data_IF_127647680327
#
_entry.id   IF_127647680327
#
_cell.length_a   1.000
_cell.length_b   1.000
_cell.length_c   1.000
_cell.angle_alpha   90.00
_cell.angle_beta   90.00
_cell.angle_gamma   90.00
#
_symmetry.space_group_name_H-M   'P 1'
#
loop_
_entity.id
_entity.type
_entity.pdbx_description
1 polymer ?
#
# COMPACT_ATOMS: atom_id res chain seq x y z
N UNK A 1 -29.02 -7.40 -42.45
CA UNK A 1 -27.88 -6.71 -42.73
C UNK A 1 -28.19 -5.27 -43.41
N UNK A 2 -28.56 -4.51 -42.48
CA UNK A 2 -29.34 -3.06 -42.70
C UNK A 2 -29.97 -2.89 -41.39
N UNK A 3 -29.05 -2.34 -40.30
CA UNK A 3 -29.17 -1.50 -39.05
C UNK A 3 -28.52 -0.62 -38.75
N UNK A 4 -26.98 -1.09 -38.88
CA UNK A 4 -25.93 -0.08 -38.47
C UNK A 4 -25.65 1.40 -39.23
N UNK A 5 -26.04 1.57 -40.35
CA UNK A 5 -25.80 2.58 -41.26
C UNK A 5 -26.56 4.17 -40.79
N UNK A 6 -27.83 3.72 -39.81
CA UNK A 6 -28.30 5.52 -39.34
C UNK A 6 -27.75 6.07 -38.17
N UNK A 7 -27.37 5.26 -37.17
CA UNK A 7 -27.27 5.65 -35.87
C UNK A 7 -26.01 6.16 -36.03
N UNK A 8 -24.91 6.17 -36.81
CA UNK A 8 -23.24 6.66 -37.49
C UNK A 8 -23.51 7.39 -38.18
N UNK A 9 -24.52 7.47 -38.52
CA UNK A 9 -25.04 9.33 -39.38
C UNK A 9 -25.71 10.26 -38.43
N UNK A 10 -26.03 10.29 -37.45
CA UNK A 10 -26.52 10.84 -36.50
C UNK A 10 -25.80 11.77 -35.67
N UNK A 11 -24.64 11.08 -35.45
CA UNK A 11 -23.46 11.49 -34.40
C UNK A 11 -22.31 12.57 -35.17
N UNK A 12 -22.46 12.23 -36.50
CA UNK A 12 -21.59 12.99 -37.00
C UNK A 12 -22.00 14.59 -37.55
N UNK A 13 -22.89 15.20 -37.06
CA UNK A 13 -23.51 16.56 -37.18
C UNK A 13 -23.78 17.47 -36.09
N UNK A 14 -23.13 16.65 -34.94
CA UNK A 14 -22.16 17.66 -33.94
C UNK A 14 -21.15 18.49 -33.92
N UNK A 15 -21.08 19.74 -33.82
CA UNK A 15 -19.74 20.42 -34.64
C UNK A 15 -19.12 20.28 -33.17
N UNK A 16 -19.53 19.66 -32.01
CA UNK A 16 -18.47 19.92 -30.46
C UNK A 16 -17.88 18.06 -30.78
N UNK A 17 -18.47 17.68 -31.66
CA UNK A 17 -17.53 16.57 -30.89
C UNK A 17 -15.88 15.85 -32.53
N UNK A 18 -16.32 16.96 -33.43
CA UNK A 18 -15.27 17.08 -34.04
C UNK A 18 -13.67 17.60 -34.05
N UNK A 19 -13.62 18.17 -32.92
CA UNK A 19 -12.01 18.70 -32.31
C UNK A 19 -11.20 17.32 -31.33
N UNK A 20 -11.79 16.71 -31.34
CA UNK A 20 -10.93 15.42 -30.35
C UNK A 20 -10.98 14.45 -30.98
N UNK A 21 -9.01 14.18 -31.49
CA UNK A 21 -8.32 13.06 -32.16
C UNK A 21 -8.82 12.25 -31.23
N UNK A 22 -9.06 12.01 -29.86
CA UNK A 22 -8.80 10.70 -28.74
C UNK A 22 -10.36 9.74 -29.66
N UNK A 23 -11.22 10.62 -29.48
CA UNK A 23 -12.55 10.17 -29.70
C UNK A 23 -12.62 8.62 -30.96
N UNK A 24 -11.77 8.35 -31.46
CA UNK A 24 -11.69 7.69 -32.97
C UNK A 24 -10.88 6.52 -32.60
N UNK A 25 -9.53 6.30 -31.50
CA UNK A 25 -9.18 4.95 -30.79
C UNK A 25 -10.27 4.55 -30.22
N UNK A 26 -11.34 5.40 -29.55
CA UNK A 26 -12.14 4.13 -29.04
C UNK A 26 -13.37 3.59 -30.06
N UNK A 27 -13.71 3.74 -30.96
CA UNK A 27 -14.77 3.44 -31.60
C UNK A 27 -13.94 2.40 -33.27
N UNK A 28 -12.96 1.96 -32.90
CA UNK A 28 -12.25 0.61 -33.74
C UNK A 28 -12.51 1.26 -35.47
N UNK A 29 -12.49 2.83 -36.04
CA UNK A 29 -12.52 3.44 -37.13
C UNK A 29 -10.77 3.30 -37.76
N UNK A 30 -10.58 2.26 -38.56
CA UNK A 30 -9.35 2.14 -39.43
C UNK A 30 -9.14 3.20 -40.42
N UNK A 31 -7.96 4.02 -39.96
CA UNK A 31 -7.29 4.67 -41.25
C UNK A 31 -6.99 5.84 -40.80
N UNK A 32 -6.45 5.90 -40.06
CA UNK A 32 -5.47 7.89 -40.03
C UNK A 32 -4.21 7.43 -38.96
N UNK A 33 -2.97 7.54 -39.42
CA UNK A 33 -2.07 8.02 -38.92
C UNK A 33 -1.66 8.93 -37.94
N UNK A 34 -1.84 8.66 -36.43
CA UNK A 34 -1.72 9.76 -35.53
C UNK A 34 -0.32 10.12 -35.44
N UNK A 35 0.63 11.82 -35.73
CA UNK A 35 1.79 11.96 -35.32
C UNK A 35 2.03 12.06 -34.05
N UNK A 36 3.14 11.72 -33.64
CA UNK A 36 4.10 11.59 -32.19
C UNK A 36 3.73 13.18 -32.18
N UNK A 37 3.19 14.24 -32.39
CA UNK A 37 2.42 15.32 -31.70
C UNK A 37 1.26 15.13 -31.28
N UNK A 38 0.56 14.69 -32.12
CA UNK A 38 -0.77 14.65 -31.57
C UNK A 38 -0.91 13.19 -30.19
N UNK A 39 -0.01 12.29 -30.40
CA UNK A 39 0.09 11.23 -29.01
C UNK A 39 0.56 12.28 -27.55
N UNK A 40 1.69 13.15 -27.64
CA UNK A 40 1.80 13.60 -27.04
C UNK A 40 1.11 14.97 -26.38
N UNK A 41 -0.07 15.73 -27.23
CA UNK A 41 -1.07 16.23 -26.63
C UNK A 41 -2.58 15.66 -26.34
N UNK A 42 -2.55 14.45 -26.62
CA UNK A 42 -3.14 13.61 -25.88
C UNK A 42 -2.84 12.79 -24.58
N UNK A 43 -1.56 12.46 -23.99
CA UNK A 43 -1.21 12.63 -22.97
C UNK A 43 -0.80 13.71 -22.29
N UNK A 44 -0.99 14.75 -22.42
CA UNK A 44 -0.91 15.87 -21.69
C UNK A 44 -2.03 16.60 -21.58
N UNK A 45 -2.86 16.38 -22.38
CA UNK A 45 -4.57 16.92 -22.00
C UNK A 45 -5.33 15.77 -20.76
N UNK A 46 -4.43 14.59 -20.88
CA UNK A 46 -4.95 13.45 -19.91
C UNK A 46 -4.19 13.46 -18.54
N UNK A 47 -3.10 14.25 -18.49
CA UNK A 47 -2.28 14.25 -17.50
C UNK A 47 -3.07 16.46 -16.77
N UNK A 48 -3.29 17.13 -17.66
CA UNK A 48 -4.23 18.16 -17.61
C UNK A 48 -5.42 18.14 -16.91
N UNK A 49 -6.13 16.59 -17.17
CA UNK A 49 -7.70 16.50 -16.32
C UNK A 49 -7.04 16.00 -15.20
N UNK A 50 -6.23 14.89 -14.91
CA UNK A 50 -5.73 14.64 -13.38
C UNK A 50 -5.50 15.93 -12.85
N UNK A 51 -4.28 16.93 -13.21
CA UNK A 51 -3.65 18.36 -12.65
C UNK A 51 -5.18 19.14 -12.41
N UNK A 52 -6.15 18.93 -13.04
CA UNK A 52 -7.52 20.23 -13.25
C UNK A 52 -8.33 20.01 -12.00
N UNK A 53 -8.09 19.08 -10.91
CA UNK A 53 -8.86 18.56 -9.76
C UNK A 53 -8.56 19.65 -9.03
N UNK A 54 -8.56 20.88 -9.10
CA UNK A 54 -8.55 22.27 -8.17
C UNK A 54 -10.38 22.72 -8.38
N UNK A 55 -10.85 21.79 -7.40
CA UNK A 55 -12.42 22.17 -7.18
C UNK A 55 -12.93 21.64 -6.14
N UNK A 56 -13.36 21.84 -5.15
CA UNK A 56 -14.21 21.94 -4.41
C UNK A 56 -14.80 20.60 -4.62
N UNK A 57 -15.00 18.78 -3.89
CA UNK A 57 -15.31 17.72 -5.00
C UNK A 57 -16.87 17.85 -4.50
N UNK A 58 -17.59 17.87 -5.78
CA UNK A 58 -19.13 18.36 -5.85
C UNK A 58 -20.14 16.71 -5.03
N UNK A 59 -18.85 16.32 -4.61
CA UNK A 59 -19.83 15.11 -3.38
C UNK A 59 -20.70 15.35 -2.43
N UNK A 60 -21.45 14.58 -2.42
CA UNK A 60 -22.68 14.90 -1.22
C UNK A 60 -22.37 13.93 -0.06
N UNK A 61 -21.81 13.24 -0.45
CA UNK A 61 -21.69 11.91 0.72
C UNK A 61 -20.14 12.30 1.84
N UNK A 62 -20.13 12.34 2.62
CA UNK A 62 -18.87 12.91 3.53
C UNK A 62 -17.90 11.82 3.29
N UNK A 63 -17.54 10.28 3.08
CA UNK A 63 -16.99 9.63 2.54
C UNK A 63 -16.03 10.54 1.32
N UNK A 64 -17.05 10.29 0.25
CA UNK A 64 -16.17 10.46 -1.07
C UNK A 64 -15.66 11.91 -1.00
N UNK A 65 -16.18 12.43 -0.24
CA UNK A 65 -15.72 13.93 -0.50
C UNK A 65 -14.30 14.22 0.18
N UNK A 66 -14.12 13.24 1.36
CA UNK A 66 -12.66 13.09 2.34
C UNK A 66 -11.93 12.34 1.43
N UNK A 67 -12.18 11.31 0.66
CA UNK A 67 -11.11 10.33 0.01
C UNK A 67 -10.98 11.35 -0.91
N UNK A 68 -12.44 12.46 -1.61
CA UNK A 68 -11.23 13.02 -2.77
C UNK A 68 -10.41 14.13 -2.70
N UNK A 69 -10.71 15.02 -1.47
CA UNK A 69 -9.77 16.11 -0.77
C UNK A 69 -8.61 15.53 -0.51
N UNK A 70 -8.50 14.42 0.04
CA UNK A 70 -7.63 13.50 0.47
C UNK A 70 -6.46 12.75 -0.69
N UNK A 71 -7.02 12.71 -1.63
CA UNK A 71 -6.33 11.94 -2.82
C UNK A 71 -6.49 10.97 -2.85
N UNK A 72 -6.97 10.16 -2.61
CA UNK A 72 -7.20 8.51 -2.11
C UNK A 72 -8.09 8.10 -3.79
N UNK A 73 -8.88 8.59 -4.20
CA UNK A 73 -9.74 8.52 -5.67
C UNK A 73 -9.02 8.27 -7.01
N UNK A 74 -8.51 7.37 -7.24
CA UNK A 74 -8.12 7.21 -8.83
C UNK A 74 -9.52 6.70 -9.65
N UNK A 75 -10.56 5.68 -9.52
CA UNK A 75 -11.94 5.64 -10.68
C UNK A 75 -12.53 5.14 -9.43
N UNK A 76 -14.15 5.53 -9.67
CA UNK A 76 -14.60 4.98 -9.61
C UNK A 76 -15.93 4.35 -10.70
N UNK A 77 -16.94 3.43 -10.45
CA UNK A 77 -17.35 2.68 -11.56
C UNK A 77 -18.52 3.21 -11.99
N UNK A 78 -18.64 4.16 -11.01
CA UNK A 78 -20.24 4.72 -10.96
C UNK A 78 -20.45 5.88 -9.80
N UNK A 79 -19.90 7.06 -9.95
CA UNK A 79 -19.55 7.98 -9.09
C UNK A 79 -20.98 8.75 -8.46
N UNK A 80 -21.84 8.84 -9.48
CA UNK A 80 -23.16 8.96 -8.92
C UNK A 80 -24.21 8.66 -8.44
N UNK A 81 -23.96 7.33 -8.73
CA UNK A 81 -24.65 6.03 -8.18
C UNK A 81 -24.09 5.56 -6.57
N UNK A 82 -23.24 5.87 -6.42
CA UNK A 82 -22.09 5.89 -5.16
C UNK A 82 -22.50 6.81 -4.41
N UNK A 83 -22.26 7.46 -4.64
CA UNK A 83 -22.30 9.17 -3.96
C UNK A 83 -23.82 9.22 -3.29
N UNK A 84 -24.82 9.15 -4.54
CA UNK A 84 -26.22 9.15 -3.70
C UNK A 84 -26.37 7.53 -2.77
N UNK A 85 -25.94 6.95 -2.67
CA UNK A 85 -26.34 5.93 -2.05
C UNK A 85 -25.46 5.84 -0.92
N UNK A 86 -24.13 6.41 -0.68
CA UNK A 86 -23.35 6.56 0.41
C UNK A 86 -24.13 7.80 1.50
N UNK A 87 -24.08 8.61 0.71
CA UNK A 87 -25.25 9.84 1.28
C UNK A 87 -26.55 9.65 1.97
N UNK A 88 -27.21 8.70 1.34
CA UNK A 88 -28.52 7.96 2.17
C UNK A 88 -28.73 7.31 3.10
N UNK A 89 -27.50 6.19 2.88
CA UNK A 89 -27.47 4.70 3.99
C UNK A 89 -25.92 4.68 4.50
N UNK A 90 -25.81 3.90 5.78
CA UNK A 90 -24.76 3.22 5.93
C UNK A 90 -24.09 2.15 5.32
N UNK A 91 -23.75 2.08 4.48
CA UNK A 91 -22.93 0.71 3.18
C UNK A 91 -21.79 0.31 3.82
N UNK A 92 -21.92 -1.26 3.37
CA UNK A 92 -20.87 -1.60 3.90
C UNK A 92 -19.95 -1.80 2.73
N UNK A 93 -18.78 -1.48 3.04
CA UNK A 93 -17.67 -1.88 1.42
C UNK A 93 -16.01 -2.93 2.53
N UNK A 94 -15.56 -3.31 1.44
CA UNK A 94 -14.38 -4.47 1.56
C UNK A 94 -13.39 -3.93 0.87
N UNK A 95 -12.24 -4.24 1.76
CA UNK A 95 -10.81 -4.36 0.86
C UNK A 95 -10.59 -6.13 1.13
N UNK A 96 -10.61 -6.32 0.07
CA UNK A 96 -9.31 -7.93 0.21
C UNK A 96 -8.20 -8.13 0.84
N UNK A 97 -7.54 -8.43 1.82
CA UNK A 97 -5.76 -8.93 1.78
C UNK A 97 -5.67 -10.26 1.90
N UNK A 98 -4.61 -10.39 0.88
CA UNK A 98 -4.22 -11.87 1.03
C UNK A 98 -2.95 -12.02 1.83
N UNK A 99 -2.84 -12.61 3.00
CA UNK A 99 -1.83 -13.44 4.12
C UNK A 99 -0.72 -14.09 3.71
N UNK A 100 0.04 -12.86 2.88
CA UNK A 100 1.38 -13.48 2.11
C UNK A 100 2.97 -13.34 3.64
N UNK A 101 2.09 -12.75 4.50
CA UNK A 101 3.64 -12.24 5.58
C UNK A 101 2.40 -12.37 6.80
N UNK A 102 2.97 -12.27 8.18
CA UNK A 102 2.47 -12.23 9.05
C UNK A 102 2.00 -10.49 9.45
N UNK A 103 2.36 -9.34 8.96
CA UNK A 103 2.15 -8.26 8.76
C UNK A 103 1.60 -7.86 7.06
N UNK A 104 1.24 -6.95 7.41
CA UNK A 104 1.36 -5.69 6.10
C UNK A 104 2.65 -4.84 5.96
N UNK A 105 2.90 -4.43 5.27
CA UNK A 105 3.94 -3.37 5.07
C UNK A 105 3.23 -2.03 4.80
N UNK A 106 4.07 -0.73 4.98
CA UNK A 106 3.69 0.66 4.61
C UNK A 106 2.91 1.11 3.59
N UNK A 107 3.18 0.38 2.48
CA UNK A 107 2.47 0.04 0.86
C UNK A 107 1.29 -0.48 0.52
N UNK A 108 0.58 -1.38 2.04
CA UNK A 108 -0.47 -1.51 2.18
C UNK A 108 -1.44 -0.54 3.10
N UNK A 109 -0.72 0.46 3.35
CA UNK A 109 -1.48 1.19 4.32
C UNK A 109 -2.50 2.47 3.92
N UNK A 110 -1.94 2.64 2.50
CA UNK A 110 -3.48 3.26 2.25
C UNK A 110 -4.33 2.38 2.24
N UNK A 111 -4.75 0.90 1.76
CA UNK A 111 -5.80 0.57 1.63
C UNK A 111 -6.38 0.63 3.31
N UNK A 112 -6.01 0.87 3.85
CA UNK A 112 -6.39 0.52 5.89
C UNK A 112 -6.66 2.06 5.95
N UNK A 113 -6.40 2.85 5.52
CA UNK A 113 -6.62 4.16 5.78
C UNK A 113 -8.24 4.21 4.87
N UNK A 114 -8.11 3.58 3.86
CA UNK A 114 -9.70 3.87 3.48
C UNK A 114 -10.66 3.36 4.09
N UNK A 115 -10.52 2.14 4.46
CA UNK A 115 -11.08 1.75 5.42
C UNK A 115 -11.64 2.45 7.12
N UNK A 116 -10.81 3.32 7.58
CA UNK A 116 -10.34 4.01 8.57
C UNK A 116 -11.43 5.25 8.28
N UNK A 117 -11.30 5.76 6.96
CA UNK A 117 -12.13 7.20 6.55
C UNK A 117 -13.80 6.52 6.84
N UNK A 118 -13.63 5.42 6.06
CA UNK A 118 -15.13 4.56 5.63
C UNK A 118 -15.47 4.40 7.11
N UNK A 119 -15.13 3.98 8.04
CA UNK A 119 -15.71 3.70 9.05
C UNK A 119 -16.06 5.41 9.66
N UNK A 120 -14.88 6.32 9.85
CA UNK A 120 -15.40 7.18 10.61
C UNK A 120 -16.32 8.38 9.93
N UNK A 121 -16.76 8.00 8.32
CA UNK A 121 -17.49 8.79 7.78
C UNK A 121 -19.25 8.12 8.20
N UNK A 122 -19.28 7.09 8.69
CA UNK A 122 -20.51 6.47 9.46
C UNK A 122 -21.08 4.76 8.60
N UNK A 123 -20.05 4.26 7.61
CA UNK A 123 -20.51 3.51 6.92
C UNK A 123 -19.73 1.92 7.92
N UNK A 124 -19.75 0.71 7.28
CA UNK A 124 -19.36 -0.30 7.92
C UNK A 124 -18.04 -0.46 7.13
N UNK A 125 -17.30 -0.59 7.48
CA UNK A 125 -15.81 -1.43 6.93
C UNK A 125 -15.14 -3.19 7.09
N UNK A 126 -15.27 -3.67 5.59
CA UNK A 126 -15.06 -5.09 5.67
C UNK A 126 -13.73 -5.53 5.68
N UNK A 127 -12.46 -5.90 6.23
CA UNK A 127 -11.34 -6.68 6.01
C UNK A 127 -11.64 -8.13 5.51
N UNK A 128 -11.62 -7.73 4.39
CA UNK A 128 -11.40 -9.64 4.03
C UNK A 128 -9.85 -10.22 3.54
N UNK A 129 -9.87 -10.95 4.35
CA UNK A 129 -8.55 -12.18 4.58
C UNK A 129 -8.85 -12.71 3.34
N UNK A 130 -7.83 -13.19 2.93
CA UNK A 130 -7.97 -14.14 1.48
C UNK A 130 -7.15 -15.51 1.76
N UNK A 131 -7.86 -16.36 3.08
CA UNK A 131 -7.97 -17.60 3.42
C UNK A 131 -7.55 -18.74 2.98
N UNK A 132 -8.61 -18.13 1.45
CA UNK A 132 -8.59 -19.46 0.67
C UNK A 132 -7.47 -18.77 -0.34
N UNK A 133 -7.64 -17.29 -1.00
CA UNK A 133 -7.47 -17.05 -2.30
C UNK A 133 -6.05 -16.95 -1.82
N UNK A 134 -5.40 -16.75 -1.33
CA UNK A 134 -3.85 -16.93 -0.59
C UNK A 134 -3.06 -18.51 -0.72
N UNK A 135 -3.91 -19.40 -0.69
CA UNK A 135 -3.52 -20.67 -1.20
C UNK A 135 -3.54 -20.59 -2.86
N UNK A 136 -3.48 -19.74 -3.92
CA UNK A 136 -4.02 -19.65 -4.92
C UNK A 136 -3.04 -18.27 -5.74
N UNK A 137 -2.96 -17.43 -4.56
CA UNK A 137 -2.09 -16.13 -5.33
C UNK A 137 -2.57 -15.72 -6.34
N UNK A 138 -2.59 -14.02 -6.50
CA UNK A 138 -2.80 -13.03 -6.88
C UNK A 138 -1.39 -12.82 -7.97
N UNK A 139 -2.00 -13.19 -9.65
CA UNK A 139 -0.99 -12.82 -10.57
C UNK A 139 -0.66 -11.13 -10.80
N UNK A 140 -1.93 -10.23 -10.07
CA UNK A 140 -1.62 -9.20 -10.73
C UNK A 140 -0.64 -8.36 -10.15
N UNK A 141 0.46 -7.62 -11.60
CA UNK A 141 1.44 -6.91 -11.68
C UNK A 141 2.68 -8.00 -11.13
N UNK A 142 2.87 -9.18 -11.03
CA UNK A 142 3.80 -10.28 -10.66
C UNK A 142 4.40 -10.51 -11.41
N UNK A 143 5.80 -11.21 -11.35
CA UNK A 143 6.55 -11.59 -12.78
C UNK A 143 6.88 -13.71 -12.19
N UNK A 144 6.74 -14.29 -10.88
CA UNK A 144 6.66 -15.01 -10.81
C UNK A 144 5.56 -15.75 -9.66
N UNK A 145 5.24 -16.89 -10.20
CA UNK A 145 3.90 -17.77 -9.24
C UNK A 145 4.63 -17.26 -7.65
N UNK A 146 3.76 -17.28 -6.99
CA UNK A 146 3.92 -17.39 -5.46
C UNK A 146 4.43 -18.55 -4.61
N UNK A 147 5.25 -18.89 -3.83
CA UNK A 147 5.22 -20.21 -2.88
C UNK A 147 4.23 -20.12 -2.72
N UNK A 148 3.88 -21.60 -2.89
CA UNK A 148 2.17 -21.91 -2.00
C UNK A 148 1.95 -22.02 -0.28
N UNK A 149 1.42 -21.64 0.35
CA UNK A 149 1.16 -21.31 1.79
C UNK A 149 0.43 -22.78 2.20
N UNK A 150 1.16 -23.03 3.71
CA UNK A 150 0.44 -23.94 4.10
C UNK A 150 -0.82 -23.50 4.79
N UNK A 151 -1.87 -24.01 5.16
CA UNK A 151 -2.94 -23.75 6.21
C UNK A 151 -2.23 -22.84 7.53
N UNK A 152 -2.05 -23.33 8.21
CA UNK A 152 -1.39 -23.30 9.90
C UNK A 152 -0.28 -21.37 9.25
N UNK A 153 0.57 -21.76 8.39
CA UNK A 153 0.75 -20.21 7.93
C UNK A 153 -0.06 -19.13 7.65
N UNK A 154 -1.25 -19.85 7.09
CA UNK A 154 -2.12 -18.47 6.34
C UNK A 154 -3.53 -18.18 7.61
N UNK A 155 -3.00 -18.82 8.54
CA UNK A 155 -3.92 -18.53 9.95
C UNK A 155 -2.61 -17.99 11.11
N UNK A 156 -2.02 -17.95 10.61
CA UNK A 156 -0.66 -17.09 11.72
C UNK A 156 -0.31 -15.76 11.21
N UNK A 157 -0.42 -16.03 9.87
CA UNK A 157 -0.27 -14.40 9.12
C UNK A 157 -1.71 -13.35 9.11
N UNK A 158 -2.99 -14.59 9.51
CA UNK A 158 -3.90 -13.60 9.79
C UNK A 158 -4.44 -12.92 11.07
N UNK A 159 -3.50 -14.01 11.98
CA UNK A 159 -3.68 -13.36 13.18
C UNK A 159 -2.65 -12.17 13.43
N UNK A 160 -1.28 -12.10 12.34
CA UNK A 160 -0.59 -11.37 12.79
C UNK A 160 -1.23 -9.62 12.01
N UNK A 161 -1.64 -9.81 11.04
CA UNK A 161 -2.81 -8.98 10.55
C UNK A 161 -3.47 -8.35 11.33
N UNK A 162 -4.34 -8.92 11.75
CA UNK A 162 -5.49 -8.69 12.40
C UNK A 162 -5.02 -7.48 13.37
N UNK A 163 -3.88 -7.71 14.30
CA UNK A 163 -3.09 -6.73 15.35
C UNK A 163 -2.87 -5.20 14.59
N UNK A 164 -2.46 -5.18 12.83
CA UNK A 164 -2.47 -4.21 12.71
C UNK A 164 -4.22 -3.66 12.34
N UNK A 165 -4.88 -4.01 12.04
CA UNK A 165 -6.27 -3.61 11.87
C UNK A 165 -6.87 -2.97 13.12
N UNK A 166 -6.43 -3.39 14.06
CA UNK A 166 -6.58 -2.94 15.07
C UNK A 166 -6.71 -1.65 16.00
N UNK A 167 -5.58 -1.37 15.20
CA UNK A 167 -5.10 -0.10 15.83
C UNK A 167 -5.71 1.14 14.94
N UNK A 168 -6.31 0.82 13.97
CA UNK A 168 -7.19 2.00 12.51
C UNK A 168 -8.52 1.71 12.98
N UNK A 169 -9.01 0.38 13.14
CA UNK A 169 -10.64 0.26 13.00
C UNK A 169 -11.04 -0.47 14.50
N UNK A 170 -12.20 0.27 14.82
CA UNK A 170 -13.12 -0.11 15.73
C UNK A 170 -13.82 -1.84 15.15
N UNK A 171 -13.56 -2.64 16.11
CA UNK A 171 -14.56 -3.57 15.67
C UNK A 171 -15.60 -3.67 16.63
N UNK A 172 -17.14 -4.47 16.52
CA UNK A 172 -17.47 -4.98 17.46
C UNK A 172 -19.61 -5.10 16.73
N UNK A 173 -19.92 -4.95 17.64
CA UNK A 173 -21.51 -5.34 16.84
C UNK A 173 -22.60 -4.02 16.38
N UNK A 174 -21.77 -3.02 16.66
CA UNK A 174 -22.52 -1.89 16.04
C UNK A 174 -22.62 -1.68 14.64
N UNK A 175 -23.71 -0.87 14.07
CA UNK A 175 -23.59 -0.76 12.43
C UNK A 175 -22.65 -0.04 11.53
N UNK A 176 -21.93 0.37 12.04
CA UNK A 176 -20.65 0.88 11.64
C UNK A 176 -19.24 0.13 12.18
N UNK A 177 -19.52 -0.70 13.42
CA UNK A 177 -18.36 -1.87 13.38
C UNK A 177 -17.93 -2.20 12.01
N UNK A 178 -16.21 -2.88 12.32
CA UNK A 178 -15.76 -2.94 11.22
C UNK A 178 -15.80 -4.84 11.24
N UNK A 179 -16.16 -5.52 10.27
CA UNK A 179 -15.93 -6.79 10.25
C UNK A 179 -14.42 -7.19 9.80
N UNK A 180 -13.71 -8.43 10.00
CA UNK A 180 -12.91 -8.92 10.04
C UNK A 180 -13.11 -10.61 8.83
N UNK A 181 -13.33 -11.14 7.82
CA UNK A 181 -14.16 -11.98 7.64
C UNK A 181 -12.84 -12.67 6.76
N UNK A 182 -13.32 -14.25 6.49
CA UNK A 182 -12.09 -15.15 5.77
C UNK A 182 -12.92 -15.86 4.78
N UNK A 183 -12.66 -15.38 3.49
CA UNK A 183 -12.86 -16.13 1.82
C UNK A 183 -12.60 -17.76 2.11
N UNK A 184 -11.83 -18.27 2.46
CA UNK A 184 -11.47 -19.80 3.58
C UNK A 184 -13.09 -20.10 3.80
N UNK A 185 -13.60 -19.66 4.21
CA UNK A 185 -15.34 -20.22 4.92
C UNK A 185 -16.21 -19.79 4.11
N UNK A 186 -16.12 -19.71 2.41
CA UNK A 186 -17.20 -20.64 1.66
C UNK A 186 -16.18 -21.14 0.52
N UNK A 187 -14.64 -20.56 0.14
CA UNK A 187 -14.12 -21.13 -1.15
C UNK A 187 -13.68 -22.60 -0.70
N UNK A 188 -13.39 -22.87 0.47
CA UNK A 188 -12.81 -24.41 1.01
C UNK A 188 -13.97 -25.37 0.96
N UNK A 189 -15.42 -25.29 0.93
CA UNK A 189 -16.83 -26.21 0.30
C UNK A 189 -16.95 -26.18 -0.83
N UNK A 190 -16.75 -25.26 -1.72
CA UNK A 190 -17.23 -25.67 -2.95
C UNK A 190 -17.11 -26.46 -3.82
N UNK A 191 -17.94 -27.27 -4.58
CA UNK A 191 -17.90 -28.13 -5.51
C UNK A 191 -17.67 -27.59 -6.45
N UNK A 192 -16.29 -28.14 -7.06
CA UNK A 192 -15.69 -27.77 -8.18
C UNK A 192 -16.66 -28.03 -9.64
N UNK A 193 -17.15 -28.91 -9.99
CA UNK A 193 -18.26 -28.65 -11.02
C UNK A 193 -19.73 -27.53 -11.08
N UNK A 194 -20.39 -27.77 -9.67
CA UNK A 194 -21.36 -26.79 -9.47
C UNK A 194 -20.76 -25.66 -9.48
N UNK A 195 -19.22 -25.02 -9.21
CA UNK A 195 -19.01 -23.85 -9.18
C UNK A 195 -18.25 -23.41 -10.64
N UNK A 196 -17.72 -24.17 -11.58
CA UNK A 196 -17.97 -24.14 -12.82
C UNK A 196 -19.54 -24.05 -13.73
N UNK A 197 -20.31 -24.69 -13.76
CA UNK A 197 -21.54 -24.56 -13.68
C UNK A 197 -22.16 -23.31 -13.66
N UNK A 198 -22.20 -22.84 -11.93
CA UNK A 198 -22.94 -21.67 -11.70
C UNK A 198 -22.20 -19.72 -11.69
N UNK A 199 -20.83 -20.22 -11.54
CA UNK A 199 -20.10 -19.12 -11.98
C UNK A 199 -19.47 -19.06 -12.79
N UNK A 200 -18.44 -20.35 -12.95
CA UNK A 200 -17.68 -20.40 -13.96
C UNK A 200 -18.43 -20.00 -15.77
N UNK A 201 -19.97 -20.79 -16.21
CA UNK A 201 -19.91 -19.97 -17.31
C UNK A 201 -20.56 -18.44 -17.11
N UNK A 202 -20.36 -17.68 -16.67
CA UNK A 202 -20.84 -16.12 -16.79
C UNK A 202 -19.03 -15.43 -17.18
N UNK A 203 -17.98 -16.08 -17.04
CA UNK A 203 -16.90 -16.04 -17.51
C UNK A 203 -16.53 -16.34 -19.16
N UNK A 204 -15.97 -15.07 -19.75
CA UNK A 204 -15.75 -15.97 -20.66
C UNK A 204 -13.96 -15.31 -21.31
N UNK A 205 -13.44 -16.87 -21.34
CA UNK A 205 -11.89 -17.17 -21.37
C UNK A 205 -11.14 -15.87 -22.23
N UNK A 206 -11.99 -14.86 -23.70
CA UNK A 206 -11.18 -14.02 -24.25
C UNK A 206 -11.75 -13.24 -23.42
N UNK A 207 -12.40 -12.59 -22.59
CA UNK A 207 -12.41 -11.24 -22.08
C UNK A 207 -11.24 -11.59 -20.91
N UNK A 208 -11.25 -12.72 -20.06
CA UNK A 208 -10.26 -12.54 -19.09
C UNK A 208 -8.85 -12.93 -19.44
N UNK A 209 -8.81 -13.34 -21.09
CA UNK A 209 -7.18 -12.92 -21.32
C UNK A 209 -6.71 -11.89 -21.88
N UNK A 210 -7.85 -10.51 -22.05
CA UNK A 210 -8.03 -9.05 -22.42
C UNK A 210 -7.27 -8.43 -20.81
N UNK A 211 -7.79 -8.64 -19.91
CA UNK A 211 -7.20 -7.92 -18.56
C UNK A 211 -5.85 -7.65 -18.33
N UNK A 212 -5.02 -6.69 -18.27
CA UNK A 212 -3.48 -6.19 -18.09
C UNK A 212 -3.42 -6.70 -17.60
N UNK A 213 -3.30 -7.69 -16.50
CA UNK A 213 -2.90 -8.43 -15.30
C UNK A 213 -2.63 -10.18 -16.17
N UNK A 214 -3.05 -10.35 -17.06
CA UNK A 214 -3.26 -11.60 -17.68
C UNK A 214 -2.39 -11.51 -19.05
N UNK A 215 -3.10 -9.95 -20.03
CA UNK A 215 -2.12 -9.77 -20.79
C UNK A 215 -0.80 -9.34 -20.76
N UNK A 216 -0.16 -8.74 -19.92
CA UNK A 216 1.09 -8.28 -20.06
C UNK A 216 2.24 -9.67 -19.42
N UNK A 217 1.66 -10.55 -18.85
CA UNK A 217 2.03 -12.14 -18.52
C UNK A 217 2.22 -12.68 -19.89
N UNK A 218 1.19 -12.86 -20.78
CA UNK A 218 1.30 -13.18 -22.52
C UNK A 218 2.21 -12.31 -23.05
N UNK A 219 1.74 -11.28 -23.28
CA UNK A 219 2.88 -10.61 -24.18
C UNK A 219 4.45 -10.43 -23.65
N UNK A 220 4.99 -11.25 -22.47
CA UNK A 220 6.21 -11.15 -21.92
C UNK A 220 6.59 -12.55 -22.17
N UNK A 221 6.17 -13.66 -22.47
CA UNK A 221 5.92 -14.40 -22.40
C UNK A 221 6.33 -15.46 -21.19
N UNK A 222 5.63 -14.63 -20.34
CA UNK A 222 5.70 -15.38 -18.83
C UNK A 222 4.66 -16.16 -18.39
N UNK A 223 4.99 -17.28 -18.01
CA UNK A 223 4.08 -18.45 -17.48
C UNK A 223 3.42 -18.10 -16.61
N UNK A 224 1.72 -18.33 -16.65
CA UNK A 224 0.48 -17.93 -16.03
C UNK A 224 0.18 -19.26 -15.87
N UNK A 225 -0.31 -20.11 -14.59
CA UNK A 225 -0.50 -21.53 -14.42
C UNK A 225 -2.01 -20.99 -14.86
N UNK A 226 -2.94 -22.20 -14.36
CA UNK A 226 -4.55 -22.21 -14.38
C UNK A 226 -5.07 -21.85 -13.64
N UNK A 227 -4.45 -22.09 -12.04
CA UNK A 227 -4.65 -21.85 -10.80
C UNK A 227 -4.51 -20.16 -10.62
N UNK A 228 -3.26 -19.80 -10.93
CA UNK A 228 -3.36 -17.87 -10.89
C UNK A 228 -4.15 -17.38 -11.69
N UNK A 229 -4.68 -17.81 -12.89
CA UNK A 229 -5.88 -17.96 -14.46
C UNK A 229 -7.35 -17.54 -13.45
N UNK A 230 -7.37 -18.62 -12.59
CA UNK A 230 -8.91 -18.28 -11.54
C UNK A 230 -8.94 -17.35 -10.63
N UNK A 231 -8.00 -16.88 -10.39
CA UNK A 231 -7.60 -16.10 -8.89
C UNK A 231 -8.97 -14.96 -9.48
N UNK A 232 -9.20 -14.47 -10.14
CA UNK A 232 -9.94 -12.91 -10.81
C UNK A 232 -11.12 -13.76 -10.59
N UNK A 233 -11.67 -15.10 -10.62
CA UNK A 233 -13.07 -16.00 -10.66
C UNK A 233 -13.35 -15.79 -9.04
N UNK A 234 -12.86 -15.90 -8.51
CA UNK A 234 -12.26 -16.17 -6.84
C UNK A 234 -12.61 -15.32 -6.33
N UNK A 235 -11.92 -13.90 -7.06
CA UNK A 235 -12.27 -12.81 -6.05
C UNK A 235 -13.16 -12.37 -6.65
N UNK A 236 -14.29 -12.19 -7.68
CA UNK A 236 -15.62 -11.92 -8.17
C UNK A 236 -16.30 -12.93 -7.42
N UNK A 237 -15.99 -13.87 -7.09
CA UNK A 237 -16.95 -14.58 -5.82
C UNK A 237 -16.97 -14.29 -4.31
N UNK A 238 -15.81 -14.08 -4.63
CA UNK A 238 -15.83 -12.93 -2.82
C UNK A 238 -17.15 -11.37 -2.72
N UNK A 239 -16.94 -11.34 -3.88
CA UNK A 239 -17.50 -9.73 -3.49
C UNK A 239 -19.24 -10.02 -3.80
N UNK A 240 -19.79 -11.25 -4.27
CA UNK A 240 -21.01 -11.90 -4.61
C UNK A 240 -21.45 -12.43 -3.39
N UNK A 241 -20.72 -13.09 -2.51
CA UNK A 241 -20.65 -13.78 -1.09
C UNK A 241 -20.94 -12.80 0.03
N UNK A 242 -20.04 -11.90 -0.39
CA UNK A 242 -20.20 -10.75 1.12
C UNK A 242 -21.00 -10.32 0.49
N UNK A 243 -21.58 -9.79 -1.17
CA UNK A 243 -22.83 -9.04 -1.08
C UNK A 243 -23.96 -9.69 -0.42
N UNK A 244 -24.15 -10.68 -0.39
CA UNK A 244 -25.48 -12.08 -0.12
C UNK A 244 -25.55 -11.79 1.59
N UNK A 245 -24.26 -12.10 2.21
CA UNK A 245 -24.00 -12.36 3.49
C UNK A 245 -24.12 -11.32 4.71
N UNK A 246 -23.89 -10.25 3.78
CA UNK A 246 -23.41 -8.75 4.63
C UNK A 246 -24.08 -7.27 3.92
N UNK A 247 -24.93 -7.86 2.66
CA UNK A 247 -25.94 -6.79 2.30
C UNK A 247 -24.46 -5.37 2.18
N UNK A 248 -23.22 -6.28 1.28
CA UNK A 248 -22.51 -5.31 1.04
C UNK A 248 -22.46 -4.79 -0.31
N UNK A 249 -21.77 -3.60 -0.66
CA UNK A 249 -22.20 -2.81 -1.64
C UNK A 249 -21.11 -2.58 -2.89
N UNK A 250 -20.20 -2.08 -1.88
CA UNK A 250 -18.69 -1.48 -2.31
C UNK A 250 -17.27 -2.34 -2.28
N UNK A 251 -16.89 -3.21 -3.14
CA UNK A 251 -15.31 -2.97 -3.12
C UNK A 251 -14.19 -2.23 -3.76
N UNK A 252 -13.42 -2.16 -2.65
CA UNK A 252 -12.14 -0.99 -2.78
C UNK A 252 -10.98 -1.90 -3.01
N UNK A 253 -9.97 -0.97 -3.94
CA UNK A 253 -8.51 -1.35 -3.56
C UNK A 253 -8.02 -0.64 -3.98
N UNK A 254 -6.25 -1.14 -4.39
CA UNK A 254 -5.59 -0.59 -5.45
C UNK A 254 -5.87 -0.09 -6.83
N UNK A 255 -5.52 0.56 -7.74
CA UNK A 255 -5.77 0.56 -9.00
C UNK A 255 -5.35 -0.94 -9.98
N UNK A 256 -4.55 -1.40 -9.20
CA UNK A 256 -4.02 -2.76 -9.96
C UNK A 256 -5.01 -3.62 -10.18
N UNK A 257 -6.09 -3.45 -8.74
CA UNK A 257 -7.28 -4.58 -8.84
C UNK A 257 -8.49 -3.92 -9.85
N UNK A 258 -8.41 -3.22 -10.49
CA UNK A 258 -9.68 -2.26 -11.23
C UNK A 258 -10.33 -4.08 -11.93
N UNK A 259 -9.57 -4.08 -12.58
CA UNK A 259 -9.89 -5.19 -12.96
C UNK A 259 -10.96 -6.69 -12.24
N UNK A 260 -9.98 -6.92 -11.34
CA UNK A 260 -10.81 -8.30 -10.70
C UNK A 260 -11.92 -7.38 -10.38
N UNK A 261 -12.12 -6.68 -9.61
CA UNK A 261 -12.98 -5.41 -9.02
C UNK A 261 -14.39 -5.49 -10.33
N UNK A 262 -13.89 -5.34 -11.15
CA UNK A 262 -14.72 -5.09 -11.99
C UNK A 262 -15.50 -6.22 -12.53
N UNK A 263 -14.83 -7.45 -12.45
CA UNK A 263 -16.07 -8.84 -12.89
C UNK A 263 -16.23 -9.16 -12.10
N UNK A 264 -16.00 -8.91 -10.45
CA UNK A 264 -17.01 -8.73 -9.41
C UNK A 264 -18.56 -8.28 -9.57
N UNK A 265 -18.45 -7.10 -9.60
CA UNK A 265 -19.59 -5.93 -10.29
C UNK A 265 -20.10 -7.02 -11.15
N UNK A 266 -20.01 -7.30 -12.52
CA UNK A 266 -20.30 -7.89 -13.47
C UNK A 266 -21.05 -9.46 -13.29
N UNK A 267 -19.92 -10.06 -12.43
CA UNK A 267 -20.98 -11.57 -11.86
C UNK A 267 -21.88 -11.02 -10.99
N UNK A 268 -21.90 -10.31 -10.12
CA UNK A 268 -23.19 -9.60 -8.87
C UNK A 268 -24.14 -9.77 -10.05
N UNK A 269 -24.37 -8.69 -10.76
CA UNK A 269 -25.00 -8.23 -12.27
C UNK A 269 -25.99 -9.54 -12.55
N UNK A 270 -25.04 -10.19 -12.87
CA UNK A 270 -25.67 -12.13 -13.32
C UNK A 270 -26.03 -12.94 -12.93
N UNK A 271 -25.74 -12.77 -11.11
CA UNK A 271 -26.27 -13.73 -10.00
C UNK A 271 -27.52 -13.30 -9.34
N UNK A 272 -27.67 -11.79 -9.85
CA UNK A 272 -28.70 -11.29 -9.46
C UNK A 272 -28.64 -10.68 -7.78
N UNK A 273 -27.83 -9.74 -7.29
CA UNK A 273 -26.78 -8.95 -6.21
C UNK A 273 -27.62 -7.18 -6.82
N UNK A 274 -27.83 -6.90 -5.62
CA UNK A 274 -28.15 -5.70 -5.75
C UNK A 274 -26.93 -4.83 -6.40
N UNK A 275 -27.24 -3.47 -6.95
CA UNK A 275 -25.98 -2.73 -8.01
C UNK A 275 -24.55 -2.93 -6.73
N UNK A 276 -23.90 -2.59 -7.46
CA UNK A 276 -22.29 -3.24 -6.59
C UNK A 276 -21.32 -2.06 -7.41
N UNK A 277 -20.77 -1.45 -6.09
CA UNK A 277 -19.83 -0.65 -6.72
C UNK A 277 -18.02 -1.04 -6.62
N UNK A 278 -17.41 -0.10 -7.47
CA UNK A 278 -15.98 0.02 -7.28
C UNK A 278 -15.25 1.24 -7.17
N UNK A 279 -14.51 1.03 -6.10
CA UNK A 279 -13.51 2.27 -5.66
C UNK A 279 -12.31 1.98 -5.76
N UNK A 280 -10.92 2.95 -6.83
CA UNK A 280 -9.57 2.34 -6.56
C UNK A 280 -8.95 3.09 -5.88
N UNK A 281 -8.07 3.07 -5.21
CA UNK A 281 -7.01 3.98 -5.12
C UNK A 281 -5.30 4.04 -6.26
N UNK A 282 -4.75 4.92 -6.19
CA UNK A 282 -3.87 5.06 -6.66
C UNK A 282 -2.45 4.21 -6.62
N UNK A 283 -1.68 3.78 -7.18
CA UNK A 283 -0.76 2.88 -6.70
C UNK A 283 0.18 4.14 -6.13
N UNK A 284 1.13 3.80 -4.98
CA UNK A 284 1.88 4.92 -5.02
C UNK A 284 3.37 5.00 -5.22
N UNK A 285 4.14 5.49 -5.68
CA UNK A 285 5.76 5.53 -5.47
C UNK A 285 5.94 6.98 -4.79
N UNK A 286 7.10 7.03 -4.14
CA UNK A 286 7.43 8.16 -3.69
C UNK A 286 7.98 8.78 -5.14
N UNK A 287 8.22 10.27 -4.80
CA UNK A 287 8.64 11.55 -5.80
C UNK A 287 9.59 11.14 -6.46
N UNK A 288 10.26 9.92 -6.34
CA UNK A 288 12.32 9.39 -6.88
C UNK A 288 11.63 8.39 -7.94
N UNK A 289 10.48 7.59 -7.90
CA UNK A 289 9.41 6.79 -8.38
C UNK A 289 9.91 5.23 -7.62
N UNK A 290 10.08 5.52 -6.42
CA UNK A 290 10.45 3.80 -5.60
C UNK A 290 9.29 3.67 -5.31
N UNK A 291 8.86 1.83 -5.14
CA UNK A 291 7.77 1.80 -4.42
C UNK A 291 7.40 1.72 -3.36
N UNK A 292 6.68 2.33 -2.75
CA UNK A 292 5.91 2.66 -1.51
C UNK A 292 6.03 1.13 -0.43
N UNK A 293 6.80 1.54 0.55
CA UNK A 293 6.57 0.74 1.75
C UNK A 293 8.19 -0.61 1.95
N UNK A 294 9.45 0.30 0.71
CA UNK A 294 10.25 -0.54 0.64
C UNK A 294 11.33 0.18 0.75
N UNK A 295 12.64 0.31 1.73
CA UNK A 295 13.45 0.59 1.81
C UNK A 295 14.59 -0.12 0.91
N UNK A 296 16.26 0.33 1.08
CA UNK A 296 17.79 -0.16 0.77
C UNK A 296 17.51 -1.38 1.99
N UNK A 297 16.87 -1.31 3.63
CA UNK A 297 16.94 -2.11 4.44
C UNK A 297 15.69 -3.62 4.38
N UNK A 298 14.74 -3.29 3.06
CA UNK A 298 13.71 -4.23 3.13
C UNK A 298 12.24 -3.59 3.41
N UNK A 299 11.28 -4.21 3.62
CA UNK A 299 10.10 -3.90 3.42
C UNK A 299 10.04 -3.13 4.94
N UNK A 300 8.83 -2.01 4.94
CA UNK A 300 8.65 -1.24 6.09
C UNK A 300 7.52 -2.15 6.67
N UNK A 301 7.30 -2.85 7.88
CA UNK A 301 6.86 -3.49 8.34
C UNK A 301 5.38 -3.21 8.98
N UNK A 302 4.68 -3.30 9.13
CA UNK A 302 3.31 -2.39 10.39
C UNK A 302 3.27 -2.81 11.82
N UNK A 303 3.78 -4.45 12.37
CA UNK A 303 4.02 -4.80 13.16
C UNK A 303 5.00 -4.61 13.83
N UNK A 304 4.94 -4.56 15.39
CA UNK A 304 6.55 -3.40 16.24
C UNK A 304 7.16 -4.68 16.16
N UNK A 305 6.75 -6.21 16.30
CA UNK A 305 7.65 -7.62 16.44
C UNK A 305 8.68 -7.38 15.31
N UNK A 306 8.44 -6.87 13.89
CA UNK A 306 9.22 -6.70 12.76
C UNK A 306 9.81 -5.54 12.00
N UNK A 307 9.46 -4.59 12.55
CA UNK A 307 10.16 -3.21 12.81
C UNK A 307 9.33 -2.32 13.66
N UNK A 308 10.89 -2.39 14.50
CA UNK A 308 10.42 -1.06 15.73
C UNK A 308 9.27 0.26 15.49
N UNK A 309 8.88 0.67 16.16
CA UNK A 309 8.01 2.21 16.32
C UNK A 309 9.31 3.08 15.93
N UNK A 310 10.72 2.90 16.23
CA UNK A 310 11.60 4.21 16.22
C UNK A 310 12.29 3.99 14.63
N UNK A 311 12.37 3.08 14.25
CA UNK A 311 12.43 2.85 12.48
C UNK A 311 11.50 2.70 12.11
N UNK A 312 9.90 3.00 12.23
CA UNK A 312 8.73 2.94 11.75
C UNK A 312 8.63 4.86 11.42
N UNK A 313 9.07 5.34 12.72
CA UNK A 313 9.29 6.59 12.43
C UNK A 313 10.60 7.20 11.70
N UNK A 314 11.60 6.60 11.99
CA UNK A 314 12.69 7.63 10.74
C UNK A 314 12.04 6.99 9.57
N UNK A 315 11.40 6.38 8.93
CA UNK A 315 10.98 5.85 7.46
C UNK A 315 10.26 6.94 6.77
N UNK A 316 9.23 7.69 8.01
CA UNK A 316 8.59 8.75 7.61
C UNK A 316 9.25 9.92 7.97
N UNK A 317 9.99 9.98 8.74
CA UNK A 317 10.43 11.32 8.64
C UNK A 317 11.40 11.15 7.51
N UNK A 318 11.95 10.85 7.17
CA UNK A 318 12.59 10.42 5.92
C UNK A 318 12.21 10.58 4.28
N UNK A 319 11.10 11.28 4.44
CA UNK A 319 10.42 11.29 3.06
C UNK A 319 10.70 12.56 2.30
N UNK A 320 11.06 12.40 1.25
CA UNK A 320 11.15 13.35 0.74
C UNK A 320 9.96 14.51 0.49
N UNK A 321 10.98 15.94 0.13
CA UNK A 321 9.85 17.24 0.41
C UNK A 321 8.86 17.34 -0.42
N UNK A 322 8.79 16.78 -1.85
CA UNK A 322 7.48 16.45 -2.97
C UNK A 322 6.44 15.78 -2.57
N UNK A 323 6.76 14.90 -1.15
CA UNK A 323 6.23 13.65 -0.82
C UNK A 323 4.90 14.04 0.03
N UNK A 324 5.79 15.28 1.04
CA UNK A 324 5.27 15.53 2.34
C UNK A 324 3.77 15.75 2.80
N UNK A 325 3.65 16.92 1.79
CA UNK A 325 1.76 17.43 1.66
C UNK A 325 1.06 16.04 1.41
N UNK A 326 1.67 15.16 0.30
CA UNK A 326 0.89 13.87 -0.46
C UNK A 326 0.37 12.95 0.89
N UNK A 327 1.57 13.03 1.84
CA UNK A 327 1.60 11.64 2.67
C UNK A 327 0.69 12.06 4.31
N UNK A 328 1.04 12.93 4.23
CA UNK A 328 0.24 13.69 5.45
C UNK A 328 -1.24 13.68 4.99
N UNK A 329 -1.81 14.23 3.68
CA UNK A 329 -3.36 13.66 3.51
C UNK A 329 -3.63 12.17 3.12
N UNK A 330 -2.44 11.13 2.93
CA UNK A 330 -2.80 9.93 3.07
C UNK A 330 -2.78 9.08 4.27
N UNK A 331 -2.02 9.23 4.97
CA UNK A 331 -1.62 8.70 6.05
C UNK A 331 -1.93 8.98 7.70
N UNK A 332 -2.85 10.50 7.58
CA UNK A 332 -2.83 10.81 8.93
C UNK A 332 -4.25 11.69 9.05
N UNK A 333 -4.48 12.00 9.85
CA UNK A 333 -6.08 12.40 10.27
C UNK A 333 -6.00 13.58 10.44
N UNK A 334 -4.85 14.61 10.73
CA UNK A 334 -5.07 15.51 10.66
C UNK A 334 -5.99 16.47 9.24
N UNK A 335 -6.58 17.95 10.17
CA UNK A 335 -7.30 19.08 9.44
C UNK A 335 -6.66 19.23 8.32
N UNK A 336 -7.40 19.32 7.09
CA UNK A 336 -6.63 19.56 5.71
C UNK A 336 -6.21 21.20 5.61
N UNK A 337 -6.15 22.28 6.51
CA UNK A 337 -6.10 23.38 6.94
C UNK A 337 -4.84 23.48 7.16
N UNK A 338 -4.57 22.42 8.25
CA UNK A 338 -3.38 22.19 8.94
C UNK A 338 -2.23 21.58 7.97
N UNK A 339 -2.79 20.79 7.17
CA UNK A 339 -1.97 20.02 6.57
C UNK A 339 -1.55 21.04 5.46
N UNK A 340 -2.09 22.20 5.03
CA UNK A 340 -1.90 22.92 3.69
C UNK A 340 -1.00 24.21 4.63
N UNK A 341 -1.26 24.38 5.76
CA UNK A 341 0.05 24.95 6.71
C UNK A 341 1.21 24.31 6.74
N UNK A 342 1.53 23.24 7.09
CA UNK A 342 2.82 22.06 6.92
C UNK A 342 3.39 21.93 5.64
N UNK A 343 2.87 22.11 4.81
CA UNK A 343 2.55 22.05 2.76
C UNK A 343 2.97 23.37 2.39
N UNK A 344 2.68 24.39 3.48
CA UNK A 344 3.79 25.78 2.88
C UNK A 344 4.99 26.05 3.45
N UNK A 345 5.48 25.08 4.55
CA UNK A 345 6.87 25.30 4.79
C UNK A 345 7.94 24.99 3.65
N UNK A 346 9.19 25.52 3.62
CA UNK A 346 9.93 25.39 2.70
C UNK A 346 11.42 25.03 3.23
N UNK A 347 12.59 24.99 2.28
CA UNK A 347 13.98 24.60 3.22
C UNK A 347 13.91 24.00 4.28
N UNK A 348 14.60 24.62 5.38
CA UNK A 348 14.58 24.11 6.58
C UNK A 348 13.31 23.36 7.62
N UNK A 349 12.36 24.37 7.36
CA UNK A 349 11.26 24.09 8.11
C UNK A 349 10.67 23.38 7.59
N UNK A 350 10.61 22.55 6.26
CA UNK A 350 9.87 21.11 5.92
C UNK A 350 9.93 20.25 7.16
N UNK A 351 11.13 20.28 7.77
CA UNK A 351 11.96 19.60 8.57
C UNK A 351 10.90 19.28 9.85
N UNK A 352 9.78 20.01 10.18
CA UNK A 352 8.81 20.04 10.65
C UNK A 352 7.70 19.16 10.62
N UNK A 353 7.21 19.69 9.34
CA UNK A 353 6.06 18.84 8.69
C UNK A 353 6.67 17.08 8.99
N UNK A 354 7.45 16.86 8.53
CA UNK A 354 7.95 15.94 8.21
C UNK A 354 8.33 14.82 9.57
N UNK A 355 8.42 15.63 10.47
CA UNK A 355 8.90 15.54 12.02
C UNK A 355 7.63 15.02 12.30
N UNK A 356 6.49 15.97 12.09
CA UNK A 356 4.78 15.99 12.41
C UNK A 356 4.16 14.40 12.09
N UNK A 357 4.32 14.42 10.57
CA UNK A 357 4.28 13.33 9.61
C UNK A 357 4.36 11.84 10.20
N UNK A 358 5.49 11.91 10.35
CA UNK A 358 6.29 10.41 10.83
C UNK A 358 5.53 10.47 12.70
N UNK A 359 5.59 11.52 13.71
CA UNK A 359 4.93 11.45 14.47
C UNK A 359 3.13 11.04 14.27
N UNK A 360 2.93 11.24 13.69
CA UNK A 360 1.23 11.39 13.35
C UNK A 360 0.88 9.60 13.02
N UNK A 361 1.56 9.45 11.60
CA UNK A 361 1.64 8.04 10.91
C UNK A 361 2.09 7.11 12.26
N UNK A 362 3.02 7.17 12.97
CA UNK A 362 3.63 6.17 13.91
C UNK A 362 2.52 5.84 15.16
N UNK A 363 2.03 7.27 15.70
CA UNK A 363 0.88 7.82 16.58
C UNK A 363 -0.24 6.84 16.24
N UNK A 364 -0.57 6.84 14.73
CA UNK A 364 -2.29 5.42 14.69
C UNK A 364 -1.96 4.28 14.60
N UNK A 365 -0.37 3.72 14.54
CA UNK A 365 -0.25 2.63 14.37
C UNK A 365 0.18 2.20 15.46
N UNK A 366 0.92 2.38 16.54
CA UNK A 366 1.83 2.08 17.57
C UNK A 366 1.01 2.79 19.12
N UNK A 367 0.78 4.04 18.61
CA UNK A 367 0.21 4.44 20.16
C UNK A 367 0.74 5.87 20.44
N UNK A 368 0.62 6.93 20.74
CA UNK A 368 1.23 8.20 20.50
C UNK A 368 2.07 8.08 21.58
N UNK A 369 2.46 7.28 22.82
CA UNK A 369 3.18 7.33 23.63
C UNK A 369 4.49 6.86 23.16
N UNK A 370 4.22 5.58 22.09
CA UNK A 370 5.58 4.89 21.36
C UNK A 370 6.48 6.47 20.61
N UNK A 371 5.07 7.19 19.64
CA UNK A 371 5.79 8.07 18.54
C UNK A 371 6.43 8.81 19.37
N UNK A 372 6.23 9.65 20.20
CA UNK A 372 6.39 10.65 21.14
C UNK A 372 7.66 10.61 21.63
N UNK A 373 7.77 9.39 21.89
CA UNK A 373 8.97 8.57 22.56
C UNK A 373 10.27 8.22 21.06
N UNK A 374 9.70 7.96 19.96
CA UNK A 374 10.47 7.59 18.83
C UNK A 374 11.12 8.99 18.59
N UNK A 375 10.24 10.10 18.34
CA UNK A 375 10.69 11.33 18.08
C UNK A 375 11.63 12.20 19.06
N UNK A 376 11.53 12.20 20.27
CA UNK A 376 12.59 12.78 21.24
C UNK A 376 13.66 11.90 21.15
N UNK A 377 13.46 10.49 21.27
CA UNK A 377 15.07 9.43 20.66
C UNK A 377 15.82 10.02 19.31
N UNK A 378 14.84 10.70 18.73
CA UNK A 378 15.52 11.21 17.82
C UNK A 378 15.82 12.27 17.86
N UNK A 379 15.22 13.53 18.42
CA UNK A 379 15.93 14.51 18.53
C UNK A 379 17.14 14.41 19.35
N UNK A 380 17.12 14.01 20.42
CA UNK A 380 18.42 13.42 21.38
C UNK A 380 19.49 12.82 20.63
N UNK A 381 19.39 11.85 19.45
CA UNK A 381 20.60 11.72 19.10
C UNK A 381 20.72 12.13 17.87
N UNK A 382 20.05 13.45 17.07
CA UNK A 382 20.97 14.08 15.85
C UNK A 382 21.12 15.63 16.34
N UNK A 383 19.81 16.32 17.44
CA UNK A 383 20.04 17.34 17.88
C UNK A 383 21.06 17.73 18.84
N UNK A 384 20.96 17.33 19.72
CA UNK A 384 21.76 17.31 20.77
C UNK A 384 23.23 16.57 21.27
N UNK A 385 23.14 16.00 20.33
CA UNK A 385 24.25 14.26 19.98
C UNK A 385 24.49 13.74 21.33
N UNK A 386 23.20 13.29 22.01
CA UNK A 386 23.16 12.40 23.17
C UNK A 386 22.66 10.82 22.48
N UNK A 387 23.26 9.81 23.50
CA UNK A 387 23.04 8.56 23.52
C UNK A 387 21.49 8.27 24.16
N UNK A 388 20.51 8.18 23.52
CA UNK A 388 19.33 7.57 23.77
C UNK A 388 19.28 6.35 23.79
N UNK A 389 18.47 5.86 25.18
CA UNK A 389 18.43 4.44 25.51
C UNK A 389 17.47 3.99 24.73
N UNK A 390 16.51 4.43 23.81
CA UNK A 390 15.45 3.76 22.91
C UNK A 390 16.18 3.48 21.40
N UNK A 391 17.15 3.92 21.13
CA UNK A 391 18.03 3.09 19.94
C UNK A 391 18.36 1.94 19.85
N UNK A 392 17.69 1.01 18.59
CA UNK A 392 17.54 -0.53 18.95
C UNK A 392 18.98 -0.86 19.08
N UNK A 393 18.91 -1.62 20.12
CA UNK A 393 20.03 -2.77 21.11
C UNK A 393 19.88 -3.89 20.44
N UNK A 394 21.34 -4.00 20.17
CA UNK A 394 21.73 -5.71 19.97
C UNK A 394 22.62 -6.14 20.91
N UNK A 395 22.54 -7.45 21.72
CA UNK A 395 22.96 -7.66 22.91
C UNK A 395 24.32 -8.36 22.25
N UNK A 396 25.75 -8.14 22.49
CA UNK A 396 27.02 -9.20 22.19
C UNK A 396 27.21 -9.94 23.64
N UNK A 397 27.76 -10.65 23.43
CA UNK A 397 28.11 -11.67 24.52
C UNK A 397 29.21 -11.37 25.00
N UNK A 398 29.89 -10.95 26.28
CA UNK A 398 30.64 -10.33 27.17
C UNK A 398 32.02 -11.05 26.51
N UNK A 399 32.11 -12.18 26.37
CA UNK A 399 33.19 -13.33 26.04
C UNK A 399 33.34 -12.80 24.62
N UNK A 400 32.52 -12.87 23.85
CA UNK A 400 32.64 -12.31 22.56
C UNK A 400 33.62 -10.87 22.20
N UNK A 401 33.18 -10.13 22.92
CA UNK A 401 33.09 -8.31 22.92
C UNK A 401 34.50 -8.28 23.40
N UNK A 402 34.96 -9.38 24.71
CA UNK A 402 36.17 -9.11 25.28
C UNK A 402 37.47 -9.78 24.62
N UNK A 403 36.92 -10.89 23.43
CA UNK A 403 37.97 -11.03 22.20
C UNK A 403 37.60 -9.90 21.23
N UNK A 404 37.35 -9.36 21.33
CA UNK A 404 37.26 -8.45 19.80
C UNK A 404 36.73 -9.50 18.80
N UNK A 405 35.42 -8.24 18.34
CA UNK A 405 34.52 -9.07 17.09
C UNK A 405 35.23 -7.97 15.84
N UNK A 406 35.22 -8.41 14.49
CA UNK A 406 35.26 -7.85 13.61
C UNK A 406 34.47 -6.53 13.35
N UNK A 407 34.73 -5.30 12.84
CA UNK A 407 33.72 -4.01 12.49
C UNK A 407 32.62 -5.04 11.48
N UNK A 408 33.19 -5.84 10.22
CA UNK A 408 32.35 -6.41 9.66
C UNK A 408 31.25 -6.93 9.84
N UNK A 409 31.61 -8.03 11.12
CA UNK A 409 30.27 -9.51 11.64
C UNK A 409 29.70 -8.26 12.54
N UNK A 410 30.14 -6.95 12.98
CA UNK A 410 29.17 -6.34 14.07
C UNK A 410 28.37 -5.86 13.03
N UNK A 411 28.70 -5.49 12.03
CA UNK A 411 27.50 -4.41 11.50
C UNK A 411 26.73 -5.48 10.25
N UNK A 412 26.81 -7.02 10.38
CA UNK A 412 26.19 -7.71 10.19
C UNK A 412 24.99 -8.40 10.96
N UNK A 413 25.48 -8.42 12.60
CA UNK A 413 24.90 -8.81 14.23
C UNK A 413 23.80 -7.53 14.52
N UNK A 414 24.38 -6.31 13.90
CA UNK A 414 23.51 -4.94 14.15
C UNK A 414 22.24 -5.19 13.29
N UNK A 415 22.32 -5.78 12.47
CA UNK A 415 21.31 -5.60 11.33
C UNK A 415 21.73 -4.92 10.33
N UNK A 416 22.57 -3.31 10.23
CA UNK A 416 22.84 -2.79 9.86
C UNK A 416 23.47 -2.99 8.44
N UNK A 417 23.89 -4.63 8.24
CA UNK A 417 24.31 -4.66 6.87
C UNK A 417 23.63 -6.18 6.48
N UNK A 418 23.45 -6.84 5.30
CA UNK A 418 23.02 -8.22 5.07
C UNK A 418 24.39 -9.17 5.14
N UNK A 419 25.34 -8.68 4.26
CA UNK A 419 26.51 -9.42 4.35
C UNK A 419 27.93 -9.17 4.79
N UNK A 420 28.83 -8.90 4.53
CA UNK A 420 29.96 -8.29 5.52
C UNK A 420 30.66 -8.11 4.10
N UNK A 421 30.01 -8.28 2.97
CA UNK A 421 30.64 -7.81 1.70
C UNK A 421 30.10 -6.17 1.72
N UNK A 422 28.58 -6.28 1.78
CA UNK A 422 28.07 -4.74 1.95
C UNK A 422 28.37 -4.01 3.27
N UNK A 423 28.80 -4.76 4.40
CA UNK A 423 29.32 -3.86 5.49
C UNK A 423 30.55 -2.88 5.11
N UNK A 424 31.65 -3.91 4.10
CA UNK A 424 33.33 -3.67 3.45
C UNK A 424 33.02 -2.52 3.13
N UNK A 425 32.23 -2.33 1.82
CA UNK A 425 32.07 -1.34 0.73
C UNK A 425 31.35 -0.21 1.88
N UNK A 426 30.57 -0.10 2.77
CA UNK A 426 30.18 1.06 3.47
C UNK A 426 31.70 1.44 4.75
N UNK A 427 32.29 0.58 4.82
CA UNK A 427 33.75 1.04 5.98
C UNK A 427 34.46 2.09 4.70
N UNK A 428 34.88 1.67 3.61
CA UNK A 428 35.84 2.11 2.83
C UNK A 428 35.23 2.93 2.29
N UNK A 429 33.48 3.17 2.02
CA UNK A 429 33.11 4.21 1.10
C UNK A 429 32.84 4.98 2.97
N UNK A 430 33.82 5.66 4.24
CA UNK A 430 33.30 6.38 5.28
C UNK A 430 32.12 6.75 5.83
N UNK A 431 31.53 5.86 5.70
CA UNK A 431 29.97 6.03 6.43
C UNK A 431 30.03 5.29 7.89
N UNK A 432 30.92 4.62 8.07
CA UNK A 432 30.88 4.32 9.02
C UNK A 432 31.44 4.44 10.45
N UNK A 433 31.09 4.68 11.45
CA UNK A 433 31.12 4.89 12.58
C UNK A 433 31.17 4.50 14.67
N UNK A 434 32.06 3.90 14.83
CA UNK A 434 31.91 3.86 16.59
C UNK A 434 31.84 5.15 17.34
N UNK A 435 31.56 5.27 18.10
CA UNK A 435 31.15 6.30 19.24
C UNK A 435 31.86 7.68 18.62
N UNK A 436 30.86 7.79 17.16
CA UNK A 436 30.99 8.99 16.38
C UNK A 436 32.42 9.55 15.85
N UNK A 437 33.32 8.33 15.93
CA UNK A 437 34.52 8.23 15.06
C UNK A 437 34.01 7.16 14.18
N UNK A 438 35.34 7.91 12.67
CA UNK A 438 35.07 7.38 11.87
C UNK A 438 35.92 6.32 11.66
N UNK A 439 35.16 4.84 11.27
CA UNK A 439 36.21 3.78 10.82
C UNK A 439 36.27 3.43 9.20
N UNK A 440 37.86 3.40 9.01
CA UNK A 440 38.36 3.89 7.78
C UNK A 440 38.71 2.13 7.31
N UNK A 441 39.51 1.12 8.28
CA UNK A 441 40.15 0.06 7.82
C UNK A 441 38.83 -1.05 8.74
N UNK A 442 38.49 -2.01 7.13
CA UNK A 442 37.49 -2.96 7.38
C UNK A 442 37.97 -4.47 8.19
N UNK A 443 39.26 -3.74 8.08
CA UNK A 443 39.84 -5.45 9.21
C UNK A 443 39.94 -4.94 10.62
N UNK A 444 39.50 -3.28 11.12
CA UNK A 444 39.18 -3.48 12.21
C UNK A 444 38.32 -4.23 13.28
N UNK A 445 39.07 -4.26 14.73
CA UNK A 445 38.62 -5.35 15.88
C UNK A 445 37.73 -4.32 16.47
N UNK A 446 36.85 -4.40 17.02
CA UNK A 446 35.69 -3.67 18.51
C UNK A 446 35.53 -5.08 19.48
N UNK A 447 36.13 -4.00 20.73
CA UNK A 447 36.50 -5.12 21.80
C UNK A 447 35.75 -3.81 22.67
N UNK A 448 35.91 -4.88 24.16
CA UNK A 448 35.53 -3.84 25.40
C UNK A 448 35.83 -2.53 25.79
N UNK A 449 37.05 -2.29 25.13
CA UNK A 449 37.42 -0.85 25.10
C UNK A 449 36.53 0.44 24.50
N UNK A 450 36.37 -0.56 24.00
CA UNK A 450 34.85 0.79 22.86
C UNK A 450 33.78 1.01 23.48
N UNK A 451 33.45 0.34 24.75
CA UNK A 451 32.31 0.99 25.61
C UNK A 451 32.57 2.31 26.06
N UNK A 452 31.87 3.01 26.08
CA UNK A 452 31.43 4.24 26.50
C UNK A 452 31.06 4.24 27.92
N UNK A 453 30.67 5.83 28.60
CA UNK A 453 30.25 5.88 30.03
C UNK A 453 29.32 5.49 30.35
N UNK A 454 28.46 4.81 29.27
CA UNK A 454 27.11 4.23 29.38
C UNK A 454 27.19 2.84 29.57
N UNK A 455 28.24 1.96 29.18
CA UNK A 455 28.67 0.93 28.92
C UNK A 455 27.98 0.26 27.86
N UNK A 456 27.43 1.17 26.61
CA UNK A 456 27.43 0.40 25.43
C UNK A 456 28.55 1.27 24.54
N UNK A 457 28.29 0.26 23.50
CA UNK A 457 29.01 1.18 22.00
C UNK A 457 28.10 1.59 20.77
N UNK A 458 27.69 2.88 20.53
CA UNK A 458 27.07 3.50 19.48
C UNK A 458 27.75 2.93 17.70
N UNK A 459 27.47 2.01 17.11
CA UNK A 459 27.63 1.82 15.52
C UNK A 459 26.91 2.50 15.09
N UNK A 460 27.06 3.45 14.27
CA UNK A 460 26.55 4.32 13.52
C UNK A 460 26.49 3.84 11.32
N UNK A 461 25.33 4.08 10.99
CA UNK A 461 25.87 3.94 9.41
C UNK A 461 25.48 4.91 8.48
N UNK A 462 26.16 5.67 8.08
CA UNK A 462 25.63 6.52 7.59
C UNK A 462 25.46 8.10 8.58
N UNK A 463 24.47 9.59 8.15
CA UNK A 463 23.84 10.10 9.26
C UNK A 463 22.33 9.68 9.76
N UNK A 464 22.00 8.63 9.72
CA UNK A 464 20.58 8.32 9.58
C UNK A 464 20.38 6.92 10.49
N UNK A 465 21.37 5.63 10.42
CA UNK A 465 21.05 4.63 11.20
C UNK A 465 22.11 4.37 12.36
N UNK A 466 21.47 4.54 13.37
CA UNK A 466 22.30 4.03 14.78
C UNK A 466 21.81 2.94 15.35
N UNK A 467 22.81 2.02 16.08
CA UNK A 467 22.35 0.28 16.99
C UNK A 467 23.29 0.88 18.17
N UNK A 468 22.92 0.80 19.26
CA UNK A 468 23.55 0.35 20.71
C UNK A 468 24.18 -1.15 20.30
N UNK A 469 25.25 -1.66 20.56
CA UNK A 469 25.95 -3.07 21.62
C UNK A 469 25.90 -2.50 22.49
N UNK A 470 25.24 -3.70 23.36
CA UNK A 470 25.36 -3.57 24.39
C UNK A 470 26.39 -5.40 25.20
N UNK A 471 27.05 -5.33 26.11
CA UNK A 471 27.13 -6.26 26.50
C UNK A 471 26.20 -7.66 27.12
N UNK A 472 26.17 -8.74 26.55
CA UNK A 472 24.48 -9.41 27.05
C UNK A 472 25.57 -10.63 27.80
#
# INVERSE_FOLDING_TARGET
MRSTSNEAKLLVRNPSIREFPCYWRLIGAKGGHITGVQAAACDQFQLRLISQGKGMSGFKSDFLRTLSERGFIHQISDESGLDELLAKETVTAYIGFDPTAPSLHAGGLIQIMMLHWLQQTGHKPVALMGGGTGMVGDPSFKDEARKLMTEDTIAENIAGIKRVFANYLTFGDSATDALMVNNADWLRNINYLEFLRDVGRHFSVNRMLSFDSVKTRLDREQSLSFLEFNYMILQAYDFVELSKRYDLRLQMGGSDQWGNIINGIDLGHRMGTPQLYALTSPLLTTASGQKMGKSLGGAIWLNAEMLSAYDFWQYWRNTEDADVERFLKLYTTLPLDEIAKLAALEGVEINEAKKILATEVTAMLHGRDAAEESAETARKTFEDGELSENLPTVGVHKATLNSGIGVLALMVLAELCTTNGEARRHVEGGAVRINDEPVSDPRMTVDAGALNDQGVIKLSLGKKRHVLIRPA
#
